data_IF_875265236100
#
_entry.id   IF_875265236100
#
_cell.length_a   1.000
_cell.length_b   1.000
_cell.length_c   1.000
_cell.angle_alpha   90.00
_cell.angle_beta   90.00
_cell.angle_gamma   90.00
#
_symmetry.space_group_name_H-M   'P 1'
#
loop_
_entity.id
_entity.type
_entity.pdbx_description
1 polymer ?
#
# COMPACT_ATOMS: atom_id res chain seq x y z
N UNK A 1 51.71 37.49 -48.18
CA UNK A 1 51.85 38.72 -47.18
C UNK A 1 50.31 38.88 -46.74
N UNK A 2 50.01 38.41 -45.67
CA UNK A 2 50.24 38.91 -44.12
C UNK A 2 49.37 40.78 -44.24
N UNK A 3 48.33 40.65 -43.60
CA UNK A 3 48.45 40.79 -42.00
C UNK A 3 46.91 41.98 -42.19
N UNK A 4 45.58 41.73 -41.70
CA UNK A 4 45.40 41.13 -39.92
C UNK A 4 43.92 41.56 -39.89
N UNK A 5 43.38 41.22 -38.61
CA UNK A 5 42.15 41.41 -37.58
C UNK A 5 41.65 42.66 -37.52
N UNK A 6 40.90 43.34 -37.61
CA UNK A 6 40.57 44.53 -36.79
C UNK A 6 40.05 46.07 -37.51
N UNK A 7 39.23 46.58 -37.19
CA UNK A 7 38.25 46.98 -36.13
C UNK A 7 37.17 47.82 -36.66
N UNK A 8 35.75 47.58 -36.13
CA UNK A 8 34.89 48.16 -36.08
C UNK A 8 35.07 50.01 -35.76
N UNK A 9 35.93 50.84 -36.12
CA UNK A 9 35.90 52.19 -35.75
C UNK A 9 34.40 52.85 -34.91
N UNK A 10 34.83 52.85 -33.34
CA UNK A 10 33.68 53.47 -32.91
C UNK A 10 34.10 54.96 -32.40
N UNK A 11 33.41 55.74 -32.98
CA UNK A 11 33.66 57.37 -33.05
C UNK A 11 33.88 57.88 -33.75
N UNK A 12 33.15 57.73 -35.23
CA UNK A 12 32.79 59.10 -35.81
C UNK A 12 31.94 59.90 -35.65
N UNK A 13 31.81 60.99 -34.58
CA UNK A 13 31.43 61.52 -34.01
C UNK A 13 30.28 62.52 -35.01
N UNK A 14 30.68 62.52 -36.47
CA UNK A 14 29.67 63.14 -36.99
C UNK A 14 28.36 61.96 -38.12
N UNK A 15 28.53 60.88 -37.10
CA UNK A 15 27.33 59.69 -37.39
C UNK A 15 26.40 60.11 -36.30
N UNK A 16 25.57 60.94 -36.39
CA UNK A 16 24.47 60.84 -34.84
C UNK A 16 23.90 59.44 -35.44
N UNK A 17 23.97 58.84 -33.94
CA UNK A 17 23.35 57.54 -33.42
C UNK A 17 21.83 57.49 -33.60
N UNK A 18 21.10 56.87 -34.19
CA UNK A 18 19.88 57.24 -34.99
C UNK A 18 19.23 56.27 -32.75
N UNK A 19 19.08 56.84 -32.52
CA UNK A 19 18.04 56.49 -31.27
C UNK A 19 17.09 56.75 -31.53
N UNK A 20 16.41 55.50 -32.19
CA UNK A 20 14.76 55.51 -32.32
C UNK A 20 14.59 55.41 -30.66
N UNK A 21 13.41 56.13 -30.48
CA UNK A 21 12.70 56.31 -29.36
C UNK A 21 12.33 54.75 -28.43
N UNK A 22 12.61 53.86 -27.90
CA UNK A 22 12.18 52.67 -27.57
C UNK A 22 10.52 53.04 -26.98
N UNK A 23 9.34 53.20 -28.30
CA UNK A 23 8.16 53.56 -27.52
C UNK A 23 7.58 52.24 -27.75
N UNK A 24 7.17 51.47 -26.77
CA UNK A 24 6.21 50.22 -27.08
C UNK A 24 5.21 50.27 -28.49
N UNK A 25 5.46 48.80 -29.13
CA UNK A 25 4.26 48.81 -30.49
C UNK A 25 3.34 48.90 -29.98
N UNK A 26 2.70 49.97 -31.06
CA UNK A 26 1.09 49.77 -30.85
C UNK A 26 -0.02 48.38 -30.37
N UNK A 27 -0.71 47.95 -29.79
CA UNK A 27 -0.91 46.93 -29.23
C UNK A 27 -2.22 46.41 -30.58
N UNK A 28 -2.67 47.60 -31.33
CA UNK A 28 -3.38 47.39 -32.31
C UNK A 28 -3.37 46.60 -33.67
N UNK A 29 -1.76 46.28 -34.05
CA UNK A 29 -1.23 45.54 -34.89
C UNK A 29 -1.63 44.10 -34.55
N UNK A 30 -2.01 43.76 -33.57
CA UNK A 30 -1.71 41.72 -32.95
C UNK A 30 -3.56 41.55 -33.46
N UNK A 31 -4.21 40.91 -34.33
CA UNK A 31 -5.48 40.33 -34.64
C UNK A 31 -5.54 39.62 -33.25
N UNK A 32 -6.97 40.25 -33.01
CA UNK A 32 -7.38 39.11 -31.51
C UNK A 32 -7.45 39.69 -29.98
N UNK A 33 -6.78 40.38 -29.71
CA UNK A 33 -6.32 40.51 -28.06
C UNK A 33 -5.37 40.13 -27.65
N UNK A 34 -3.83 40.22 -27.47
CA UNK A 34 -3.45 39.51 -26.79
C UNK A 34 -2.59 40.74 -26.15
N UNK A 35 -2.72 40.40 -24.51
CA UNK A 35 -1.72 41.38 -23.47
C UNK A 35 -0.12 41.06 -23.88
N UNK A 36 0.47 41.71 -23.89
CA UNK A 36 2.01 41.25 -23.40
C UNK A 36 2.25 40.62 -22.72
N UNK A 37 2.90 39.34 -23.11
CA UNK A 37 3.35 38.34 -22.47
C UNK A 37 4.70 38.98 -21.27
N UNK A 38 4.72 39.66 -21.31
CA UNK A 38 6.10 40.35 -20.23
C UNK A 38 5.53 41.60 -20.24
N UNK A 39 5.41 42.47 -18.85
CA UNK A 39 4.76 42.05 -17.60
C UNK A 39 3.53 41.61 -17.43
N UNK A 40 2.82 41.79 -18.39
CA UNK A 40 1.39 41.57 -17.80
C UNK A 40 0.89 40.49 -17.63
N UNK A 41 0.66 39.35 -18.98
CA UNK A 41 -0.36 38.10 -19.12
C UNK A 41 0.83 37.11 -17.96
N UNK A 42 2.12 37.44 -17.42
CA UNK A 42 2.80 36.53 -16.76
C UNK A 42 2.31 36.99 -15.11
N UNK A 43 2.49 37.69 -14.72
CA UNK A 43 2.19 38.79 -13.48
C UNK A 43 0.19 38.48 -13.43
N UNK A 44 -0.22 38.09 -14.43
CA UNK A 44 -1.78 38.24 -14.04
C UNK A 44 -1.92 36.31 -14.11
N UNK A 45 -1.08 35.68 -14.79
CA UNK A 45 -1.35 33.79 -14.42
C UNK A 45 -0.65 33.49 -13.35
N UNK A 46 0.55 34.41 -12.83
CA UNK A 46 0.93 34.50 -11.37
C UNK A 46 -0.04 34.81 -10.43
N UNK A 47 -0.91 35.70 -10.34
CA UNK A 47 -1.86 36.16 -9.24
C UNK A 47 -2.91 35.08 -9.67
N UNK A 48 -3.41 34.72 -10.42
CA UNK A 48 -4.25 33.51 -10.32
C UNK A 48 -3.89 31.88 -9.59
N UNK A 49 -2.80 31.78 -10.00
CA UNK A 49 -1.89 30.76 -9.46
C UNK A 49 -1.65 30.30 -8.20
N UNK A 50 -0.88 32.33 -7.79
CA UNK A 50 -0.87 32.27 -6.31
C UNK A 50 -2.56 32.16 -5.47
N UNK A 51 -3.54 32.95 -6.01
CA UNK A 51 -5.09 32.60 -5.32
C UNK A 51 -5.17 31.32 -5.42
N UNK A 52 -5.30 30.63 -6.39
CA UNK A 52 -5.09 28.93 -6.39
C UNK A 52 -4.47 28.47 -5.23
N UNK A 53 -3.66 28.42 -5.20
CA UNK A 53 -2.53 27.67 -4.38
C UNK A 53 -2.88 27.95 -3.44
N UNK A 54 -2.96 29.33 -2.55
CA UNK A 54 -3.92 29.98 -1.30
C UNK A 54 -5.05 29.17 -0.79
N UNK A 55 -5.77 29.05 -1.82
CA UNK A 55 -6.81 28.32 -1.55
C UNK A 55 -7.10 26.67 -1.64
N UNK A 56 -6.13 26.05 -1.92
CA UNK A 56 -6.08 24.80 -1.79
C UNK A 56 -5.28 24.54 -0.65
N UNK A 57 -4.43 25.04 -0.69
CA UNK A 57 -3.29 25.05 1.05
C UNK A 57 -4.75 25.28 2.48
N UNK A 58 -5.37 26.03 2.29
CA UNK A 58 -6.71 26.53 2.79
C UNK A 58 -7.43 25.60 2.87
N UNK A 59 -7.53 24.53 1.64
CA UNK A 59 -8.79 23.64 1.87
C UNK A 59 -7.85 22.35 2.22
N UNK A 60 -6.85 22.10 2.04
CA UNK A 60 -5.65 20.99 2.84
C UNK A 60 -5.59 21.51 4.44
N UNK A 61 -5.42 22.58 4.97
CA UNK A 61 -5.78 23.05 6.74
C UNK A 61 -7.21 22.46 7.04
N UNK A 62 -8.13 22.90 6.36
CA UNK A 62 -9.79 23.00 7.08
C UNK A 62 -10.12 21.61 6.96
N UNK A 63 -9.81 20.59 5.41
CA UNK A 63 -9.99 19.35 5.18
C UNK A 63 -9.06 18.61 5.80
N UNK A 64 -8.18 18.17 6.62
CA UNK A 64 -6.64 17.64 6.65
C UNK A 64 -7.28 15.86 5.95
N UNK A 65 -6.10 15.36 5.11
CA UNK A 65 -6.30 14.54 4.55
C UNK A 65 -6.20 13.48 5.45
N UNK A 66 -7.19 12.43 5.71
CA UNK A 66 -6.77 11.14 6.67
C UNK A 66 -5.73 10.69 6.35
N UNK A 67 -4.79 10.60 7.04
CA UNK A 67 -3.52 9.73 7.63
C UNK A 67 -4.05 8.44 7.71
N UNK A 68 -3.30 7.47 6.95
CA UNK A 68 -3.70 5.80 8.05
C UNK A 68 -2.83 5.71 8.70
N UNK A 69 -2.35 4.82 9.35
CA UNK A 69 -1.68 4.27 10.49
C UNK A 69 -0.08 3.86 9.10
N UNK A 70 0.87 3.90 9.83
CA UNK A 70 1.99 3.78 8.76
C UNK A 70 2.24 2.12 8.60
N UNK A 71 2.38 2.12 6.95
CA UNK A 71 2.72 0.60 6.61
C UNK A 71 3.44 -0.50 7.31
N UNK A 72 2.65 -1.74 7.79
CA UNK A 72 3.93 -2.62 8.48
C UNK A 72 3.18 -3.93 8.00
N UNK A 73 3.83 -4.19 6.92
CA UNK A 73 3.78 -5.51 5.87
C UNK A 73 3.72 -6.95 6.92
N UNK A 74 3.54 -6.43 8.25
CA UNK A 74 3.39 -7.95 9.29
C UNK A 74 2.07 -8.00 9.53
N UNK A 75 1.58 -7.14 9.42
CA UNK A 75 0.01 -6.95 10.02
C UNK A 75 -1.14 -7.18 8.52
N UNK A 76 -2.07 -8.36 8.85
CA UNK A 76 -2.62 -8.97 7.82
C UNK A 76 -4.21 -8.69 8.71
N UNK A 77 -4.46 -7.40 8.76
CA UNK A 77 -5.85 -7.20 9.25
C UNK A 77 -6.28 -6.08 8.67
N UNK A 78 -5.12 -5.40 7.70
CA UNK A 78 -5.26 -4.25 6.50
C UNK A 78 -5.89 -4.47 5.63
N UNK A 79 -6.25 -3.98 4.89
CA UNK A 79 -7.61 -4.14 3.87
C UNK A 79 -6.38 -3.43 2.41
N UNK A 80 -6.13 -4.05 1.93
CA UNK A 80 -5.07 -3.26 0.64
C UNK A 80 -6.08 -3.42 -0.54
N UNK A 81 -6.51 -2.12 -0.16
CA UNK A 81 -7.35 -1.46 -1.38
C UNK A 81 -6.57 -0.08 -1.73
N UNK A 82 -6.60 0.06 -3.25
CA UNK A 82 -5.43 1.15 -3.78
C UNK A 82 -6.47 2.22 -3.58
N UNK A 83 -6.19 3.44 -3.85
CA UNK A 83 -6.93 4.43 -3.74
C UNK A 83 -7.63 4.65 -4.68
N UNK A 84 -8.90 5.99 -4.72
CA UNK A 84 -10.10 6.30 -5.63
C UNK A 84 -9.43 6.26 -7.04
N UNK A 85 -8.29 7.04 -7.29
CA UNK A 85 -7.53 7.31 -8.53
C UNK A 85 -6.81 5.88 -9.82
N UNK A 86 -6.61 4.99 -8.73
CA UNK A 86 -6.53 3.46 -9.15
C UNK A 86 -7.95 2.19 -9.49
N UNK A 87 -8.72 3.02 -8.36
CA UNK A 87 -10.00 2.11 -8.69
C UNK A 87 -10.42 1.33 -9.76
N UNK A 88 -10.51 2.23 -10.96
CA UNK A 88 -10.59 1.70 -12.49
C UNK A 88 -9.86 0.59 -12.62
N UNK A 89 -8.64 0.73 -12.76
CA UNK A 89 -7.48 0.15 -12.54
C UNK A 89 -7.41 -1.59 -11.98
N UNK A 90 -7.90 -1.35 -11.11
CA UNK A 90 -8.38 -2.60 -10.05
C UNK A 90 -9.30 -3.55 -10.05
N UNK A 91 -10.61 -2.56 -10.73
CA UNK A 91 -11.55 -3.64 -11.32
C UNK A 91 -11.49 -3.85 -12.68
N UNK A 92 -10.55 -3.16 -13.09
CA UNK A 92 -10.35 -4.05 -14.49
C UNK A 92 -9.30 -5.20 -14.45
N UNK A 93 -8.21 -4.98 -13.65
CA UNK A 93 -7.36 -6.22 -13.46
C UNK A 93 -8.23 -7.31 -12.53
N UNK A 94 -9.41 -7.19 -12.33
CA UNK A 94 -9.96 -8.56 -11.35
C UNK A 94 -11.11 -9.63 -12.61
N UNK A 95 -10.86 -8.40 -13.83
CA UNK A 95 -11.78 -9.66 -14.94
C UNK A 95 -10.79 -10.60 -15.64
N UNK A 96 -11.34 -11.94 -15.70
CA UNK A 96 -10.56 -12.75 -15.99
C UNK A 96 -9.56 -13.03 -17.11
N UNK A 97 -9.65 -11.84 -18.42
CA UNK A 97 -8.79 -11.66 -19.71
C UNK A 97 -8.13 -10.64 -18.98
N UNK A 98 -8.04 -10.35 -18.01
CA UNK A 98 -7.03 -9.15 -17.26
C UNK A 98 -6.36 -9.49 -16.23
N UNK A 99 -6.36 -10.46 -15.63
CA UNK A 99 -5.89 -11.52 -14.42
C UNK A 99 -5.15 -12.41 -14.52
N UNK A 100 -4.68 -13.20 -13.25
CA UNK A 100 -4.09 -14.38 -13.62
C UNK A 100 -3.22 -14.49 -14.53
N UNK A 101 -3.19 -15.82 -15.69
CA UNK A 101 -2.38 -15.94 -16.49
C UNK A 101 -1.57 -14.88 -17.88
N UNK A 102 -3.60 -13.98 -17.77
CA UNK A 102 -3.35 -12.72 -18.71
C UNK A 102 -2.90 -11.41 -18.12
N UNK A 103 -2.39 -11.51 -16.89
CA UNK A 103 -1.96 -9.84 -15.89
C UNK A 103 -1.20 -9.45 -16.69
N UNK A 104 0.14 -9.85 -17.38
CA UNK A 104 0.88 -8.76 -18.53
C UNK A 104 0.07 -8.22 -19.68
N UNK A 105 -1.10 -9.13 -20.01
CA UNK A 105 -2.07 -8.30 -21.07
C UNK A 105 -2.66 -7.22 -20.08
N UNK A 106 -3.44 -7.54 -19.23
CA UNK A 106 -4.18 -6.27 -18.72
C UNK A 106 -2.89 -5.27 -17.95
N UNK A 107 -2.20 -5.26 -17.35
CA UNK A 107 -1.15 -4.38 -16.73
C UNK A 107 -0.45 -3.50 -18.30
N UNK A 108 -0.24 -4.32 -19.04
CA UNK A 108 0.93 -3.67 -19.75
C UNK A 108 0.50 -3.11 -21.35
N UNK A 109 0.14 -4.47 -21.68
CA UNK A 109 -0.10 -4.64 -23.18
C UNK A 109 -1.44 -3.58 -23.69
N UNK A 110 -2.90 -3.91 -22.31
CA UNK A 110 -4.18 -3.04 -23.01
C UNK A 110 -3.57 -1.06 -22.42
N UNK A 111 -2.92 -1.06 -21.51
CA UNK A 111 -2.35 0.60 -20.84
C UNK A 111 -1.60 0.84 -21.89
N UNK A 112 -0.63 0.20 -22.52
CA UNK A 112 0.24 0.48 -23.69
C UNK A 112 -0.35 0.60 -24.98
N UNK A 113 -1.33 -0.06 -24.80
CA UNK A 113 -2.05 0.03 -26.54
C UNK A 113 -3.08 1.60 -26.80
N UNK A 114 -3.86 1.49 -25.39
CA UNK A 114 -4.26 2.76 -25.02
C UNK A 114 -3.58 4.17 -24.61
N UNK A 115 -2.01 4.42 -24.37
CA UNK A 115 -0.82 5.53 -24.32
C UNK A 115 -0.61 5.37 -25.80
N UNK A 116 -0.36 4.24 -26.20
CA UNK A 116 0.05 4.27 -27.74
C UNK A 116 -0.81 4.89 -28.59
N UNK A 117 -1.82 4.75 -28.59
CA UNK A 117 -3.18 5.33 -29.58
C UNK A 117 -3.53 6.68 -28.72
N UNK A 118 -2.98 7.51 -27.95
CA UNK A 118 -2.89 8.58 -27.56
C UNK A 118 -1.66 9.54 -27.80
N UNK A 119 -0.76 8.69 -28.26
CA UNK A 119 0.32 9.19 -28.45
C UNK A 119 0.49 9.19 -30.27
N UNK A 120 -0.47 8.25 -30.91
CA UNK A 120 -1.14 8.33 -32.49
C UNK A 120 -1.77 9.41 -32.64
N UNK A 121 -2.12 9.59 -31.76
CA UNK A 121 -3.73 10.80 -32.24
C UNK A 121 -3.69 11.52 -33.16
N UNK A 122 -2.42 12.37 -33.14
CA UNK A 122 -1.82 13.91 -34.01
C UNK A 122 -1.93 13.12 -35.88
N UNK A 123 -1.31 11.99 -36.04
CA UNK A 123 -1.53 10.93 -37.07
C UNK A 123 -3.15 9.98 -37.68
N UNK A 124 -3.67 9.56 -36.29
CA UNK A 124 -5.44 9.28 -36.47
C UNK A 124 -6.34 10.31 -36.89
N UNK A 125 -6.28 12.05 -36.62
CA UNK A 125 -7.26 12.53 -36.42
C UNK A 125 -6.60 13.92 -37.12
N UNK A 126 -5.95 13.59 -38.72
CA UNK A 126 -5.33 14.78 -39.12
C UNK A 126 -6.28 15.78 -39.90
N UNK A 127 -7.43 15.55 -39.59
CA UNK A 127 -8.28 16.81 -40.27
C UNK A 127 -8.35 17.88 -39.88
N UNK A 128 -8.65 19.01 -40.38
CA UNK A 128 -8.36 20.15 -40.68
C UNK A 128 -9.41 20.89 -39.65
N UNK A 129 -10.56 20.53 -39.33
CA UNK A 129 -11.86 20.50 -38.40
C UNK A 129 -11.19 20.53 -37.18
N UNK A 130 -11.45 21.81 -36.47
CA UNK A 130 -11.53 22.13 -34.84
C UNK A 130 -12.33 21.91 -33.78
N UNK A 131 -13.89 21.57 -34.48
CA UNK A 131 -14.84 21.28 -33.42
C UNK A 131 -15.43 19.92 -33.27
N UNK A 132 -15.88 19.78 -31.97
CA UNK A 132 -16.12 18.47 -31.77
C UNK A 132 -16.60 17.48 -32.84
N UNK A 133 -18.14 17.65 -33.03
CA UNK A 133 -18.87 17.23 -34.23
C UNK A 133 -17.61 16.88 -35.88
N UNK A 134 -16.51 17.57 -35.75
CA UNK A 134 -16.02 17.49 -36.74
C UNK A 134 -14.94 16.16 -36.58
N UNK A 135 -14.85 15.77 -35.37
CA UNK A 135 -13.97 14.77 -35.39
C UNK A 135 -14.31 13.43 -34.59
N UNK A 136 -15.53 13.14 -35.17
CA UNK A 136 -16.00 12.08 -34.50
C UNK A 136 -15.32 11.07 -33.48
N UNK A 137 -14.53 10.06 -34.16
CA UNK A 137 -13.67 8.94 -33.78
C UNK A 137 -12.75 9.26 -32.64
N UNK A 138 -12.19 10.59 -32.69
CA UNK A 138 -11.26 10.72 -30.96
C UNK A 138 -12.10 11.10 -29.99
N UNK A 139 -13.29 11.82 -30.52
CA UNK A 139 -14.00 12.39 -29.16
C UNK A 139 -14.78 10.96 -28.61
N UNK A 140 -15.19 9.66 -30.03
CA UNK A 140 -15.73 8.48 -29.24
C UNK A 140 -14.89 7.56 -28.36
N UNK A 141 -13.90 8.15 -28.94
CA UNK A 141 -12.68 7.13 -27.97
C UNK A 141 -12.19 7.78 -26.84
N UNK A 142 -12.67 8.97 -26.81
CA UNK A 142 -12.02 9.99 -25.38
C UNK A 142 -13.48 9.53 -24.27
N UNK A 143 -14.83 9.57 -25.00
CA UNK A 143 -15.82 9.52 -24.24
C UNK A 143 -16.33 8.08 -23.87
N UNK A 144 -15.75 7.19 -24.78
CA UNK A 144 -15.67 5.54 -24.24
C UNK A 144 -14.40 5.43 -22.86
N UNK A 145 -13.30 5.82 -23.85
CA UNK A 145 -12.30 5.68 -22.16
C UNK A 145 -12.58 6.52 -20.97
N UNK A 146 -13.24 7.76 -20.95
CA UNK A 146 -14.27 8.51 -19.67
C UNK A 146 -14.93 7.64 -18.86
N UNK A 147 -15.91 6.90 -20.09
CA UNK A 147 -16.94 6.31 -19.53
C UNK A 147 -16.54 4.85 -18.80
N UNK A 148 -15.37 4.40 -19.60
CA UNK A 148 -14.79 3.39 -19.29
C UNK A 148 -14.42 2.88 -17.33
N UNK A 149 -13.71 4.36 -17.59
CA UNK A 149 -13.21 5.01 -16.12
C UNK A 149 -13.98 5.28 -14.90
N UNK A 150 -15.23 5.96 -15.74
CA UNK A 150 -16.08 6.02 -14.55
C UNK A 150 -17.01 4.67 -13.93
N UNK A 151 -17.54 4.03 -15.29
CA UNK A 151 -18.13 2.76 -14.79
C UNK A 151 -17.03 1.55 -14.18
N UNK A 152 -16.23 1.75 -14.57
CA UNK A 152 -15.06 0.56 -13.23
C UNK A 152 -14.86 1.10 -12.02
N UNK A 153 -14.43 2.58 -12.02
CA UNK A 153 -14.15 3.63 -10.84
C UNK A 153 -16.30 2.85 -9.91
N UNK A 154 -16.64 2.85 -10.39
CA UNK A 154 -18.25 2.80 -9.47
C UNK A 154 -18.19 1.45 -9.10
N UNK A 155 -17.94 0.39 -10.14
CA UNK A 155 -18.78 -1.00 -9.86
C UNK A 155 -17.00 -1.36 -8.62
N UNK A 156 -15.78 -1.30 -8.83
CA UNK A 156 -15.17 -1.29 -7.84
C UNK A 156 -15.37 -0.22 -6.37
N UNK A 157 -15.88 1.04 -6.29
CA UNK A 157 -16.27 1.35 -5.57
C UNK A 157 -17.42 0.78 -4.78
N UNK A 158 -18.92 0.46 -5.68
CA UNK A 158 -19.74 -0.35 -5.05
C UNK A 158 -19.45 -1.84 -4.43
N UNK A 159 -18.64 -2.75 -4.51
CA UNK A 159 -17.96 -3.97 -4.24
C UNK A 159 -16.48 -3.80 -2.67
N UNK A 160 -16.89 -2.23 -2.63
CA UNK A 160 -15.79 -2.10 -1.37
C UNK A 160 -16.67 -1.54 0.04
N UNK A 161 -16.35 -2.07 1.29
CA UNK A 161 -16.33 -1.86 2.82
C UNK A 161 -15.95 -1.00 2.80
N UNK A 162 -16.62 0.31 2.81
CA UNK A 162 -15.87 2.18 2.94
C UNK A 162 -15.46 2.12 4.59
N UNK A 163 -16.30 1.47 5.64
CA UNK A 163 -16.54 1.57 6.93
C UNK A 163 -15.30 0.54 7.35
N UNK A 164 -15.15 -0.63 6.88
CA UNK A 164 -14.18 -1.60 7.28
C UNK A 164 -13.40 -1.17 6.92
N UNK A 165 -12.64 -0.99 5.99
CA UNK A 165 -11.52 -0.41 5.33
C UNK A 165 -10.84 1.64 6.34
N UNK A 166 -11.99 2.22 6.64
CA UNK A 166 -11.45 3.31 7.62
C UNK A 166 -10.91 2.80 8.77
N UNK A 167 -11.75 1.74 9.41
CA UNK A 167 -11.14 0.81 10.34
C UNK A 167 -10.07 0.31 10.58
N UNK A 168 -9.51 0.08 9.41
CA UNK A 168 -8.25 -0.82 9.09
C UNK A 168 -7.32 0.53 9.13
N UNK A 169 -7.10 1.48 8.42
CA UNK A 169 -6.67 2.68 8.30
C UNK A 169 -6.53 3.41 9.50
N UNK A 170 -7.11 3.53 10.74
CA UNK A 170 -7.20 4.22 11.85
C UNK A 170 -5.70 4.23 12.44
N UNK A 171 -5.11 5.52 12.90
CA UNK A 171 -4.07 5.83 13.05
C UNK A 171 -4.19 5.23 15.12
N UNK A 172 -4.23 4.51 15.25
CA UNK A 172 -4.01 3.59 16.87
C UNK A 172 -3.08 4.76 17.74
N UNK A 173 -2.90 4.95 18.89
CA UNK A 173 -1.57 5.68 19.51
C UNK A 173 -0.70 4.75 19.66
N UNK A 174 0.09 4.80 18.82
CA UNK A 174 1.46 4.43 19.11
C UNK A 174 2.04 4.21 20.76
N UNK A 175 1.94 2.61 20.94
CA UNK A 175 1.99 2.67 22.69
C UNK A 175 3.37 1.90 22.71
N UNK A 176 4.40 2.60 23.22
CA UNK A 176 5.96 2.22 23.47
C UNK A 176 5.67 0.91 24.29
N UNK A 177 6.06 -0.23 22.81
CA UNK A 177 6.03 -1.66 23.36
C UNK A 177 7.25 -2.24 23.97
N UNK A 178 7.50 -2.36 25.36
CA UNK A 178 8.46 -3.34 25.69
C UNK A 178 8.87 -4.79 25.29
N UNK A 179 9.60 -4.58 23.99
CA UNK A 179 9.74 -5.83 23.92
C UNK A 179 10.48 -7.15 24.29
N UNK A 180 11.23 -6.93 25.56
CA UNK A 180 11.90 -7.27 26.55
C UNK A 180 11.28 -8.26 27.50
N UNK A 181 10.16 -7.37 27.85
CA UNK A 181 9.40 -8.03 28.61
C UNK A 181 8.46 -9.73 28.29
N UNK A 182 8.78 -10.08 29.77
CA UNK A 182 8.03 -11.89 29.86
C UNK A 182 6.56 -11.74 29.13
N UNK A 183 5.92 -11.01 29.47
CA UNK A 183 4.54 -10.79 28.87
C UNK A 183 4.64 -10.35 27.40
N UNK A 184 5.60 -9.74 27.15
CA UNK A 184 5.45 -9.68 25.08
C UNK A 184 5.89 -11.16 24.41
N UNK A 185 6.79 -12.08 24.85
CA UNK A 185 7.27 -13.17 24.34
C UNK A 185 6.12 -14.56 24.71
N UNK A 186 5.11 -14.06 25.75
CA UNK A 186 4.05 -14.84 25.50
C UNK A 186 2.93 -14.14 24.63
N UNK A 187 2.63 -13.11 24.34
CA UNK A 187 1.97 -11.92 23.30
C UNK A 187 2.72 -13.13 22.25
N UNK A 188 3.91 -13.10 21.73
CA UNK A 188 4.64 -13.38 20.62
C UNK A 188 4.09 -14.29 20.20
N UNK A 189 4.13 -15.40 20.79
CA UNK A 189 3.76 -16.36 20.63
C UNK A 189 2.18 -17.15 20.33
N UNK A 190 1.35 -16.59 21.22
CA UNK A 190 -0.06 -17.09 21.23
C UNK A 190 -0.85 -15.80 20.47
N UNK A 191 -0.36 -14.80 20.13
CA UNK A 191 -1.39 -13.98 20.57
C UNK A 191 -1.30 -12.75 19.15
N UNK A 192 0.13 -12.80 19.23
CA UNK A 192 0.57 -11.76 17.68
C UNK A 192 0.35 -11.75 16.33
N UNK A 193 -0.35 -13.08 16.16
CA UNK A 193 -0.69 -13.81 14.53
C UNK A 193 -2.73 -13.15 14.31
N UNK A 194 -2.48 -12.92 15.72
CA UNK A 194 -4.28 -12.22 15.79
C UNK A 194 -4.13 -10.33 15.48
N UNK A 195 -3.61 -10.70 17.04
CA UNK A 195 -3.53 -8.97 17.59
C UNK A 195 -2.55 -8.26 16.99
N UNK A 196 -1.50 -8.97 16.08
CA UNK A 196 -0.47 -7.52 15.56
C UNK A 196 0.52 -8.31 16.07
N UNK A 197 1.93 -7.76 15.85
CA UNK A 197 3.01 -7.70 16.90
C UNK A 197 2.85 -6.85 17.81
N UNK A 198 2.54 -5.35 17.41
CA UNK A 198 2.31 -4.36 18.29
C UNK A 198 0.70 -3.93 18.97
N UNK A 199 0.31 -5.13 19.25
CA UNK A 199 -1.08 -4.88 20.09
C UNK A 199 -2.31 -3.99 18.88
N UNK A 200 -1.78 -3.82 17.42
CA UNK A 200 -2.09 -3.12 16.44
C UNK A 200 -3.46 -3.58 15.95
N UNK A 201 -3.99 -4.59 16.52
CA UNK A 201 -4.81 -5.30 15.93
C UNK A 201 -4.59 -6.61 14.12
N UNK A 202 -5.91 -6.97 14.05
CA UNK A 202 -5.60 -7.26 12.46
C UNK A 202 -6.99 -8.38 12.25
N UNK A 203 -6.41 -9.71 12.72
CA UNK A 203 -7.90 -10.57 12.64
C UNK A 203 -8.61 -10.34 14.11
N UNK A 204 -7.54 -10.43 14.48
CA UNK A 204 -8.08 -9.72 16.23
C UNK A 204 -8.58 -8.02 16.77
N UNK A 205 -9.57 -7.53 17.57
CA UNK A 205 -9.54 -6.23 17.73
C UNK A 205 -8.04 -5.41 18.44
N UNK A 206 -7.65 -4.53 18.26
CA UNK A 206 -6.57 -3.64 18.99
C UNK A 206 -6.69 -3.82 20.31
N UNK A 207 -5.83 -4.21 20.56
CA UNK A 207 -5.32 -4.21 22.46
C UNK A 207 -4.52 -3.10 23.04
N UNK A 208 -4.38 -2.02 22.02
CA UNK A 208 -4.10 -0.75 22.11
C UNK A 208 -4.66 0.14 23.06
N UNK A 209 -4.19 0.05 24.11
CA UNK A 209 -5.39 1.30 25.15
C UNK A 209 -6.63 0.63 25.59
N UNK A 210 -6.67 -0.64 25.77
CA UNK A 210 -7.81 -1.36 25.51
C UNK A 210 -8.45 -1.00 27.45
N UNK A 211 -9.76 -1.07 27.63
CA UNK A 211 -10.90 -0.47 28.87
C UNK A 211 -10.72 -2.06 29.59
N UNK A 212 -10.14 -2.88 29.31
CA UNK A 212 -11.04 -4.21 29.80
C UNK A 212 -9.79 -3.85 31.28
N UNK A 213 -10.02 -4.52 32.52
CA UNK A 213 -9.64 -5.00 33.28
C UNK A 213 -8.57 -6.54 32.92
N UNK A 214 -7.74 -6.42 34.02
CA UNK A 214 -6.21 -7.33 33.67
C UNK A 214 -7.58 -8.94 34.11
N UNK A 215 -8.11 -8.84 35.14
CA UNK A 215 -8.99 -10.21 35.12
C UNK A 215 -9.87 -10.20 34.00
N UNK A 216 -10.62 -9.76 33.73
CA UNK A 216 -11.56 -9.59 32.40
C UNK A 216 -10.37 -10.07 31.43
N UNK A 217 -9.20 -9.64 31.08
CA UNK A 217 -7.95 -9.80 30.17
C UNK A 217 -7.66 -11.84 30.37
N UNK A 218 -7.71 -12.16 31.64
CA UNK A 218 -7.39 -13.62 31.48
C UNK A 218 -8.73 -13.99 31.53
N UNK A 219 -9.51 -13.90 31.65
CA UNK A 219 -10.96 -14.58 31.78
C UNK A 219 -11.22 -15.12 30.10
N UNK A 220 -11.16 -13.44 28.92
CA UNK A 220 -10.99 -13.76 27.95
C UNK A 220 -10.39 -15.02 27.22
N UNK A 221 -9.07 -14.62 27.62
CA UNK A 221 -7.71 -15.73 27.21
C UNK A 221 -7.69 -17.11 27.80
N UNK A 222 -8.81 -17.24 28.50
CA UNK A 222 -9.45 -18.49 29.42
C UNK A 222 -9.90 -19.23 28.36
N UNK A 223 -11.24 -18.65 28.10
CA UNK A 223 -12.46 -18.70 27.56
C UNK A 223 -12.83 -18.71 26.42
N UNK A 224 -12.22 -17.67 25.66
CA UNK A 224 -12.52 -17.32 24.56
C UNK A 224 -13.69 -16.10 24.56
N UNK A 225 -14.06 -15.53 23.61
CA UNK A 225 -14.89 -14.69 23.13
C UNK A 225 -15.17 -14.79 21.74
N UNK A 226 -16.49 -14.85 21.14
CA UNK A 226 -17.01 -14.69 19.72
C UNK A 226 -15.97 -15.60 19.50
N UNK A 227 -15.66 -15.31 18.22
CA UNK A 227 -14.84 -15.86 17.39
C UNK A 227 -13.33 -15.89 18.05
N UNK A 228 -12.54 -15.02 18.98
CA UNK A 228 -11.67 -15.56 19.39
C UNK A 228 -11.31 -16.45 20.54
N UNK A 229 -10.07 -17.78 19.97
CA UNK A 229 -10.14 -19.23 20.64
C UNK A 229 -9.74 -19.13 22.15
N UNK A 230 -9.66 -19.59 22.98
CA UNK A 230 -9.44 -20.15 23.65
C UNK A 230 -8.04 -20.54 24.27
N UNK A 231 -6.98 -19.71 23.53
CA UNK A 231 -5.52 -19.43 23.53
C UNK A 231 -4.73 -20.46 24.71
N UNK A 232 -4.98 -19.41 25.47
CA UNK A 232 -4.29 -19.86 27.41
C UNK A 232 -5.32 -20.55 27.70
N UNK A 233 -6.05 -21.93 27.86
CA UNK A 233 -6.45 -22.38 28.59
C UNK A 233 -5.89 -23.68 28.62
N UNK A 234 -5.36 -23.81 29.91
CA UNK A 234 -4.81 -25.17 30.21
C UNK A 234 -2.94 -24.34 30.47
N UNK A 235 -2.58 -23.39 30.24
CA UNK A 235 -1.65 -23.02 30.90
C UNK A 235 -1.13 -22.56 32.16
N UNK A 236 0.09 -22.35 32.88
CA UNK A 236 0.14 -22.10 34.18
C UNK A 236 -0.69 -20.68 34.48
N UNK A 237 -1.15 -20.06 35.42
CA UNK A 237 -1.71 -19.37 35.70
C UNK A 237 -0.65 -17.91 35.99
N UNK A 238 0.50 -18.04 36.24
CA UNK A 238 1.70 -17.16 36.16
C UNK A 238 1.74 -16.47 34.99
N UNK A 239 1.80 -17.20 33.61
CA UNK A 239 1.94 -16.66 32.40
C UNK A 239 0.51 -15.92 32.06
N UNK A 240 -0.75 -16.80 32.62
CA UNK A 240 -1.71 -16.21 32.11
C UNK A 240 -1.98 -14.31 33.00
N UNK A 241 -1.40 -14.31 33.79
CA UNK A 241 -1.37 -13.13 34.70
C UNK A 241 -0.24 -12.22 34.14
N UNK A 242 1.16 -12.77 33.64
CA UNK A 242 1.70 -11.59 32.88
C UNK A 242 1.64 -11.03 31.76
N UNK A 243 1.12 -12.32 31.10
CA UNK A 243 0.05 -11.54 29.74
C UNK A 243 -0.69 -10.53 30.05
N UNK A 244 -1.99 -10.94 30.55
CA UNK A 244 -2.72 -9.58 31.24
C UNK A 244 -2.02 -9.16 31.63
N UNK A 245 -1.26 -8.49 32.21
CA UNK A 245 -0.42 -7.03 32.73
C UNK A 245 -0.04 -6.34 31.67
N UNK A 246 1.06 -7.17 30.64
CA UNK A 246 1.64 -6.73 29.42
C UNK A 246 0.48 -5.78 28.35
N UNK A 247 -0.58 -6.84 28.50
CA UNK A 247 -2.07 -6.41 27.51
C UNK A 247 -2.14 -5.02 27.77
N UNK A 248 -2.57 -5.10 29.50
CA UNK A 248 -3.45 -3.66 30.04
C UNK A 248 -1.56 -2.39 29.98
N UNK A 249 -0.55 -2.92 30.02
CA UNK A 249 0.36 -1.91 30.33
C UNK A 249 1.49 -2.46 29.51
N UNK A 250 1.81 -2.36 28.14
CA UNK A 250 2.37 -2.41 27.34
C UNK A 250 3.92 -2.12 27.55
N UNK A 251 4.16 -0.78 28.29
CA UNK A 251 5.30 0.00 28.16
C UNK A 251 6.12 -0.28 29.12
N UNK A 252 5.22 -1.02 30.46
CA UNK A 252 5.91 -1.41 32.09
C UNK A 252 5.72 -3.03 32.21
N UNK A 253 7.00 -3.45 31.84
CA UNK A 253 7.35 -4.74 32.10
C UNK A 253 7.27 -4.89 33.99
N UNK A 254 6.91 -6.12 34.25
CA UNK A 254 5.84 -6.37 35.25
C UNK A 254 6.91 -6.12 36.33
N UNK A 255 6.14 -5.16 37.55
CA UNK A 255 6.70 -5.64 38.74
C UNK A 255 5.20 -5.94 39.78
N UNK A 256 5.10 -6.79 40.55
CA UNK A 256 3.91 -7.83 40.95
C UNK A 256 4.08 -7.42 42.26
N UNK A 257 2.92 -6.49 42.60
CA UNK A 257 2.79 -6.41 43.91
C UNK A 257 1.52 -5.63 44.57
N UNK A 258 0.57 -6.40 44.82
CA UNK A 258 -0.63 -5.76 45.84
C UNK A 258 -0.38 -4.61 46.56
N UNK A 259 -1.57 -3.82 47.02
CA UNK A 259 -2.17 -3.04 47.52
C UNK A 259 -2.06 -1.59 47.50
N UNK A 260 -3.58 -0.75 46.76
CA UNK A 260 -4.50 0.36 48.14
C UNK A 260 -3.82 1.25 47.45
N UNK A 261 -4.32 2.25 46.96
CA UNK A 261 -4.23 3.75 47.81
C UNK A 261 -4.60 4.98 46.53
N UNK A 262 -6.07 5.71 46.41
CA UNK A 262 -6.41 6.91 46.04
C UNK A 262 -5.12 7.77 46.09
N UNK A 263 -5.00 8.67 45.17
CA UNK A 263 -4.82 9.88 45.55
C UNK A 263 -4.94 10.84 44.16
N UNK A 264 -5.77 11.77 44.10
CA UNK A 264 -5.66 12.78 43.09
C UNK A 264 -4.72 13.45 43.09
N UNK A 265 -4.25 14.67 41.98
CA UNK A 265 -3.12 15.68 41.76
C UNK A 265 -2.55 15.52 40.41
N UNK A 266 -3.78 16.24 39.72
CA UNK A 266 -2.44 17.57 39.00
C UNK A 266 -1.30 18.00 39.01
N UNK A 267 -0.82 18.29 37.81
CA UNK A 267 -0.06 19.09 36.99
C UNK A 267 0.11 19.75 35.77
N UNK A 268 -0.16 20.72 35.52
CA UNK A 268 0.04 21.24 34.14
C UNK A 268 1.73 21.96 33.83
N UNK A 269 2.15 22.19 32.73
CA UNK A 269 3.37 22.49 32.37
C UNK A 269 4.26 21.77 30.92
N UNK A 270 4.08 22.35 30.04
CA UNK A 270 4.22 23.30 29.07
C UNK A 270 5.88 23.30 29.08
N UNK A 271 6.19 23.46 27.85
CA UNK A 271 7.05 24.23 27.14
C UNK A 271 7.51 23.92 25.58
N UNK A 272 7.51 25.00 25.04
CA UNK A 272 7.93 24.47 23.52
C UNK A 272 9.75 24.81 23.95
N UNK A 273 10.58 25.29 22.46
CA UNK A 273 11.73 24.79 22.51
C UNK A 273 12.30 24.09 21.30
N UNK A 274 11.88 24.55 20.13
CA UNK A 274 12.81 24.88 19.48
C UNK A 274 14.31 23.98 18.89
N UNK A 275 14.00 23.94 17.89
CA UNK A 275 15.12 22.92 16.66
C UNK A 275 15.82 23.85 15.29
N UNK A 276 16.90 23.98 15.57
CA UNK A 276 17.76 24.30 14.51
C UNK A 276 19.38 23.82 14.18
N UNK A 277 19.52 23.05 13.69
CA UNK A 277 20.67 23.35 13.01
C UNK A 277 20.97 22.51 12.02
N UNK A 278 21.16 23.06 10.97
CA UNK A 278 21.18 21.74 9.51
C UNK A 278 22.59 21.71 9.16
N UNK A 279 23.46 20.63 8.82
CA UNK A 279 24.38 20.57 7.67
C UNK A 279 24.11 19.15 6.98
N UNK A 280 24.19 19.42 5.36
CA UNK A 280 24.29 18.95 4.35
C UNK A 280 25.69 18.33 4.21
N UNK A 281 25.52 16.84 3.54
CA UNK A 281 26.46 15.94 3.58
C UNK A 281 26.57 15.28 2.24
N UNK A 282 27.36 15.56 1.10
CA UNK A 282 27.07 14.54 -0.28
C UNK A 282 27.30 13.33 -0.25
N UNK A 283 26.64 12.42 -0.94
CA UNK A 283 27.08 11.82 -2.28
C UNK A 283 27.79 10.60 -1.81
N UNK A 284 27.07 8.85 -2.05
CA UNK A 284 27.76 7.86 -3.11
C UNK A 284 28.37 6.91 -2.48
N UNK A 285 27.59 5.65 -3.23
CA UNK A 285 28.18 4.04 -3.48
C UNK A 285 26.81 3.39 -3.44
N UNK A 286 25.73 3.27 -3.80
CA UNK A 286 25.09 2.00 -4.11
C UNK A 286 25.75 0.97 -5.05
N UNK A 287 26.03 -0.12 -4.81
CA UNK A 287 26.12 -1.23 -5.69
C UNK A 287 24.75 -2.23 -6.20
N UNK A 288 24.58 -1.83 -6.89
CA UNK A 288 23.33 -2.88 -8.07
C UNK A 288 23.98 -4.42 -7.58
N UNK A 289 22.50 -5.30 -7.30
CA UNK A 289 22.60 -6.46 -7.49
C UNK A 289 21.26 -6.95 -7.22
N UNK A 290 21.21 -6.93 -9.30
CA UNK A 290 19.98 -7.46 -9.64
C UNK A 290 19.35 -9.06 -8.53
N UNK A 291 18.12 -9.03 -8.63
CA UNK A 291 17.84 -10.17 -8.40
C UNK A 291 16.39 -10.28 -8.90
N UNK A 292 16.33 -11.35 -10.81
CA UNK A 292 15.42 -11.31 -11.14
C UNK A 292 14.54 -12.17 -10.30
N UNK A 293 13.01 -11.63 -10.24
CA UNK A 293 11.88 -12.15 -9.15
C UNK A 293 10.78 -12.73 -10.42
N UNK A 294 11.54 -13.82 -10.82
CA UNK A 294 10.64 -14.75 -11.82
C UNK A 294 9.23 -14.96 -10.84
N UNK A 295 8.29 -14.09 -11.37
CA UNK A 295 6.88 -14.58 -11.18
C UNK A 295 6.28 -15.52 -12.79
N UNK A 296 6.20 -16.71 -12.67
CA UNK A 296 5.67 -17.58 -13.40
C UNK A 296 4.86 -18.65 -12.41
N UNK A 297 3.44 -19.53 -12.70
CA UNK A 297 2.70 -20.07 -12.45
C UNK A 297 2.22 -19.80 -10.92
N UNK A 298 0.92 -18.69 -11.01
CA UNK A 298 -0.08 -19.11 -10.43
C UNK A 298 -0.94 -19.79 -11.31
N UNK A 299 -1.21 -21.40 -10.95
CA UNK A 299 -2.29 -22.50 -11.81
C UNK A 299 -3.92 -21.89 -10.87
N UNK A 300 -4.58 -22.60 -11.07
CA UNK A 300 -6.03 -22.20 -10.81
C UNK A 300 -6.42 -23.01 -9.65
N UNK A 301 -6.08 -22.56 -8.56
CA UNK A 301 -6.24 -23.80 -7.60
C UNK A 301 -7.77 -24.19 -7.02
N UNK A 302 -8.37 -25.23 -6.88
CA UNK A 302 -9.53 -25.58 -6.01
C UNK A 302 -10.12 -25.69 -4.99
N UNK A 303 -10.27 -24.30 -4.31
CA UNK A 303 -10.55 -23.85 -3.19
C UNK A 303 -11.57 -24.52 -2.77
N UNK A 304 -12.28 -25.55 -3.11
CA UNK A 304 -13.23 -26.31 -2.49
C UNK A 304 -12.81 -27.82 -2.41
N UNK A 305 -11.89 -28.03 -2.88
CA UNK A 305 -11.17 -29.58 -2.06
C UNK A 305 -11.11 -29.94 -1.16
N UNK A 306 -11.29 -30.98 -0.41
CA UNK A 306 -11.91 -31.55 0.87
C UNK A 306 -10.10 -31.26 1.89
N UNK A 307 -8.90 -31.08 0.85
CA UNK A 307 -7.76 -30.79 0.74
C UNK A 307 -7.38 -29.40 1.70
N UNK A 308 -8.07 -28.54 1.12
CA UNK A 308 -7.71 -27.14 0.89
C UNK A 308 -7.96 -26.11 1.70
N UNK A 309 -8.89 -26.62 3.04
CA UNK A 309 -8.85 -26.54 4.69
C UNK A 309 -7.90 -26.12 5.36
N UNK A 310 -7.47 -27.55 5.66
CA UNK A 310 -6.33 -28.67 5.89
C UNK A 310 -5.14 -27.59 5.48
N UNK A 311 -4.63 -27.37 4.11
CA UNK A 311 -3.58 -26.88 3.32
C UNK A 311 -3.31 -25.55 4.16
N UNK A 312 -5.10 -24.40 4.27
CA UNK A 312 -4.92 -23.02 4.96
C UNK A 312 -4.63 -23.18 5.71
N UNK A 313 -4.48 -23.65 6.84
CA UNK A 313 -4.42 -23.83 8.31
C UNK A 313 -3.43 -23.91 8.62
N UNK A 314 -2.84 -24.97 8.02
CA UNK A 314 -1.66 -25.81 8.59
C UNK A 314 -0.09 -25.22 7.40
N UNK A 315 -0.48 -24.93 6.37
CA UNK A 315 1.06 -24.97 5.47
C UNK A 315 0.97 -23.03 4.71
N UNK A 316 -0.54 -22.86 4.53
CA UNK A 316 -0.35 -21.37 3.63
C UNK A 316 0.61 -20.31 4.09
N UNK A 317 0.79 -20.31 5.29
CA UNK A 317 2.04 -19.18 6.43
C UNK A 317 2.77 -19.01 5.45
N UNK A 318 3.71 -20.11 4.78
CA UNK A 318 4.95 -20.92 4.67
C UNK A 318 5.05 -20.55 2.72
N UNK A 319 3.65 -21.42 2.30
CA UNK A 319 4.01 -21.83 0.91
C UNK A 319 2.66 -21.04 0.15
N UNK A 320 2.35 -20.19 0.81
CA UNK A 320 1.45 -19.18 0.22
C UNK A 320 0.38 -20.22 0.06
N UNK A 321 -0.94 -18.95 0.05
CA UNK A 321 -2.51 -19.47 -0.17
C UNK A 321 -2.65 -20.09 -1.05
N UNK A 322 -2.03 -19.46 -2.15
CA UNK A 322 -1.77 -19.70 -3.40
C UNK A 322 -1.00 -21.32 -4.15
N UNK A 323 -0.53 -21.66 -3.02
CA UNK A 323 0.69 -22.61 -3.45
C UNK A 323 1.77 -21.98 -4.20
N UNK A 324 1.86 -20.95 -4.34
CA UNK A 324 2.85 -20.22 -4.78
C UNK A 324 4.56 -19.98 -4.12
N UNK A 325 4.35 -20.48 -2.96
CA UNK A 325 5.79 -20.08 -2.02
C UNK A 325 5.74 -18.79 -1.07
N UNK A 326 7.30 -18.90 -0.72
CA UNK A 326 6.88 -18.17 0.34
C UNK A 326 8.89 -18.26 0.82
N UNK A 327 8.19 -18.40 2.45
CA UNK A 327 9.66 -19.30 3.49
C UNK A 327 9.68 -20.66 2.92
N UNK A 328 8.79 -21.51 2.27
CA UNK A 328 8.76 -22.79 1.87
C UNK A 328 8.66 -22.62 0.25
N UNK A 329 8.96 -23.19 -0.37
CA UNK A 329 9.03 -23.54 -1.91
C UNK A 329 7.61 -23.65 -3.02
N UNK A 330 7.55 -23.10 -3.86
CA UNK A 330 6.85 -23.34 -4.41
C UNK A 330 5.82 -24.95 -4.52
N UNK A 331 4.47 -24.67 -4.30
CA UNK A 331 3.98 -26.54 -4.41
C UNK A 331 3.07 -26.59 -5.66
N UNK A 332 2.99 -25.57 -6.38
CA UNK A 332 2.31 -25.50 -7.88
C UNK A 332 2.82 -26.39 -8.84
N UNK A 333 2.61 -27.28 -9.34
CA UNK A 333 3.07 -28.17 -9.94
C UNK A 333 4.23 -29.17 -9.26
N UNK A 334 3.98 -29.41 -8.18
CA UNK A 334 5.17 -30.81 -7.36
C UNK A 334 5.40 -31.58 -8.32
N UNK A 335 6.17 -31.82 -8.95
CA UNK A 335 6.85 -33.55 -9.28
C UNK A 335 6.56 -34.61 -8.51
N UNK A 336 6.20 -34.43 -7.46
CA UNK A 336 6.30 -35.36 -6.10
C UNK A 336 4.83 -36.25 -6.01
N UNK A 337 4.81 -37.43 -5.66
CA UNK A 337 4.01 -38.40 -5.84
C UNK A 337 3.55 -38.01 -4.29
N UNK A 338 2.19 -38.36 -4.19
CA UNK A 338 1.26 -37.96 -2.89
C UNK A 338 1.75 -39.00 -2.00
N UNK A 339 2.70 -40.02 -2.33
CA UNK A 339 2.99 -40.85 -0.68
C UNK A 339 4.34 -40.25 -0.16
N UNK A 340 5.39 -39.43 -1.15
CA UNK A 340 6.38 -38.47 -1.08
C UNK A 340 5.83 -36.89 -0.10
N UNK A 341 4.90 -36.73 -0.69
CA UNK A 341 4.43 -35.32 -0.43
C UNK A 341 3.76 -35.95 1.28
N UNK A 342 3.06 -37.14 1.45
CA UNK A 342 2.59 -37.77 2.93
C UNK A 342 4.19 -38.34 3.90
N UNK A 343 5.04 -38.38 3.10
CA UNK A 343 6.64 -39.03 3.91
C UNK A 343 6.81 -37.52 4.56
N UNK A 344 6.89 -36.04 3.67
CA UNK A 344 7.40 -34.94 3.94
C UNK A 344 6.36 -34.47 5.21
N UNK A 345 5.05 -34.60 4.68
CA UNK A 345 4.83 -33.54 5.76
C UNK A 345 4.46 -34.05 7.62
N UNK A 346 4.53 -35.55 7.31
CA UNK A 346 4.66 -36.33 8.57
C UNK A 346 5.64 -36.31 9.37
N UNK A 347 6.95 -36.28 8.63
CA UNK A 347 8.55 -36.47 8.95
C UNK A 347 9.62 -34.96 9.13
N UNK A 348 8.67 -34.43 8.45
CA UNK A 348 9.69 -33.10 8.09
C UNK A 348 10.29 -33.05 7.06
N UNK A 349 11.00 -31.90 6.48
CA UNK A 349 12.32 -32.33 5.29
C UNK A 349 12.67 -30.69 5.26
N UNK A 350 14.39 -30.73 5.85
CA UNK A 350 14.89 -29.53 6.04
C UNK A 350 14.61 -28.34 7.01
N UNK A 351 14.31 -27.72 6.60
CA UNK A 351 13.87 -26.33 7.62
C UNK A 351 11.95 -26.68 7.93
N UNK A 352 11.15 -27.74 6.77
CA UNK A 352 9.98 -28.17 6.89
C UNK A 352 9.86 -29.12 8.09
N UNK A 353 9.23 -28.22 9.27
CA UNK A 353 8.35 -28.97 10.89
C UNK A 353 7.37 -30.10 9.98
N UNK A 354 7.66 -30.96 10.73
CA UNK A 354 6.85 -32.53 10.80
C UNK A 354 4.95 -32.04 11.23
N UNK A 355 4.51 -30.81 10.36
CA UNK A 355 3.54 -30.47 10.61
C UNK A 355 1.85 -31.73 10.88
N UNK A 356 1.99 -32.41 9.84
CA UNK A 356 1.57 -33.70 10.11
C UNK A 356 1.31 -34.47 10.79
N UNK A 357 2.40 -34.82 11.65
CA UNK A 357 2.75 -35.66 12.44
C UNK A 357 1.90 -36.14 13.71
N UNK A 358 0.75 -37.22 13.62
CA UNK A 358 0.07 -37.75 14.88
C UNK A 358 -1.44 -36.96 14.58
N UNK A 359 -1.66 -36.38 13.08
CA UNK A 359 -3.05 -36.05 12.91
C UNK A 359 -3.70 -37.72 12.33
N UNK A 360 -5.08 -37.32 12.03
CA UNK A 360 -6.03 -38.33 11.89
C UNK A 360 -5.59 -38.85 10.00
N UNK A 361 -5.36 -39.63 9.81
CA UNK A 361 -4.72 -40.55 8.45
C UNK A 361 -5.95 -39.76 7.41
N UNK A 362 -6.53 -39.87 7.14
CA UNK A 362 -7.87 -39.42 6.56
C UNK A 362 -7.53 -37.57 6.39
N UNK A 363 -7.04 -37.09 7.16
CA UNK A 363 -7.05 -35.46 6.83
C UNK A 363 -5.12 -35.29 6.11
N UNK A 364 -4.91 -35.92 6.63
CA UNK A 364 -3.20 -36.41 5.88
C UNK A 364 -3.57 -36.40 4.26
N UNK A 365 -4.32 -37.54 4.43
CA UNK A 365 -4.51 -38.16 2.43
C UNK A 365 -5.18 -36.84 1.77
N UNK A 366 -6.91 -36.44 2.25
CA UNK A 366 -7.39 -35.49 1.78
C UNK A 366 -6.28 -34.23 1.32
N UNK A 367 -5.19 -33.94 2.17
CA UNK A 367 -4.35 -32.82 2.38
C UNK A 367 -3.38 -32.99 1.32
N UNK A 368 -2.67 -34.24 1.18
CA UNK A 368 -1.84 -35.00 -0.23
C UNK A 368 -2.24 -35.06 -1.46
N UNK A 369 -3.60 -35.41 -1.11
CA UNK A 369 -4.49 -35.33 -2.79
C UNK A 369 -4.40 -34.04 -3.38
N UNK A 370 -4.90 -33.14 -2.48
CA UNK A 370 -5.09 -31.55 -2.76
C UNK A 370 -3.53 -30.91 -3.32
N UNK A 371 -2.26 -31.48 -2.31
CA UNK A 371 -0.83 -30.78 -3.19
C UNK A 371 -0.46 -31.44 -4.20
N UNK A 372 -0.82 -32.94 -4.44
CA UNK A 372 -0.32 -33.16 -5.64
C UNK A 372 -1.19 -32.73 -6.41
N UNK A 373 -2.60 -32.47 -6.74
CA UNK A 373 -3.46 -32.33 -7.84
C UNK A 373 -4.00 -30.81 -7.41
N UNK A 374 -3.64 -29.88 -6.84
CA UNK A 374 -4.03 -28.79 -6.94
C UNK A 374 -5.08 -27.79 -7.70
N UNK A 375 -5.24 -28.28 -8.50
CA UNK A 375 -6.39 -27.84 -9.78
C UNK A 375 -7.47 -28.79 -10.50
N UNK A 376 -7.50 -30.17 -9.99
CA UNK A 376 -8.57 -30.90 -10.34
C UNK A 376 -9.91 -31.17 -8.83
N UNK A 377 -10.22 -30.72 -9.11
CA UNK A 377 -12.18 -31.12 -8.74
C UNK A 377 -12.51 -31.86 -9.33
N UNK A 378 -13.17 -32.80 -8.78
CA UNK A 378 -14.30 -33.80 -8.96
C UNK A 378 -15.22 -33.38 -9.40
#
# INVERSE_FOLDING_TARGET
MHRGKGMKFVGDSRVPAEKKPNIPKDYSEYPGRTEAFWPNFLLKEWLVGAVFLIGFLTLTVVAPSPLEKMADPTDAGYIPLPDWYFLFLYQFLKYEFASGPYIVLGAFIIPGLAFGALLLAPFLDAGPGRRPFQRPISNALMLIGLAATVFLTWEAADHVDWEARAESGKITKDVEINTQAEGYQIFKQNCASCHGQELGGGVGPSLVGTELSVDKIKEIAINGKGDMPAVMKGKPEEQIQTLAEFVKNPAGGGEGESEGGSSDGSSEGGSEGDSEDGSEGDSQGGSEGESEGNSGDTASINTEAAGYEIFKQNCASCHGQELGGGAGPNLVNSKLSQDEIKQIVTNGKGSMPAVMKGKPEGDINKLTEFVANPTNGG
#
